data_IF_342062393604
#
_entry.id   IF_342062393604
#
_cell.length_a   1.000
_cell.length_b   1.000
_cell.length_c   1.000
_cell.angle_alpha   90.00
_cell.angle_beta   90.00
_cell.angle_gamma   90.00
#
_symmetry.space_group_name_H-M   'P 1'
#
loop_
_entity.id
_entity.type
_entity.pdbx_description
1 polymer ?
#
# COMPACT_ATOMS: atom_id res chain seq x y z
N UNK A 1 16.92 -14.04 -3.59
CA UNK A 1 16.92 -12.38 -4.37
C UNK A 1 15.42 -11.81 -3.63
N UNK A 2 16.20 -10.37 -2.77
CA UNK A 2 14.94 -9.82 -2.89
C UNK A 2 14.62 -8.52 -4.14
N UNK A 3 13.29 -8.01 -4.18
CA UNK A 3 12.85 -7.50 -5.56
C UNK A 3 11.87 -6.80 -4.80
N UNK A 4 12.36 -5.44 -5.73
CA UNK A 4 11.29 -4.75 -5.69
C UNK A 4 11.50 -3.97 -4.30
N UNK A 5 10.68 -2.74 -4.20
CA UNK A 5 10.08 -1.69 -2.94
C UNK A 5 8.94 -2.28 -2.88
N UNK A 6 8.43 -2.37 -1.90
CA UNK A 6 7.13 -2.27 -1.11
C UNK A 6 6.22 -1.51 -0.47
N UNK A 7 5.39 -0.55 -0.81
CA UNK A 7 4.54 0.55 0.63
C UNK A 7 3.43 -0.39 0.82
N UNK A 8 3.42 -0.33 2.30
CA UNK A 8 2.03 -1.28 2.78
C UNK A 8 1.11 0.06 3.67
N UNK A 9 -0.32 -0.09 3.22
CA UNK A 9 -0.96 1.11 3.16
C UNK A 9 -2.44 0.43 4.35
N UNK A 10 -2.14 0.49 5.56
CA UNK A 10 -3.53 -0.20 6.51
C UNK A 10 -3.42 0.77 7.48
N UNK A 11 -4.54 1.31 7.76
CA UNK A 11 -4.67 1.84 9.59
C UNK A 11 -4.29 1.06 10.45
N UNK A 12 -4.34 -0.05 10.57
CA UNK A 12 -3.99 -1.12 11.56
C UNK A 12 -2.58 -0.88 11.73
N UNK A 13 -1.86 -0.32 13.02
CA UNK A 13 -0.23 -0.74 13.01
C UNK A 13 -0.38 -1.68 13.31
N UNK A 14 -0.34 -2.66 13.74
CA UNK A 14 0.17 -3.99 14.06
C UNK A 14 0.11 -4.99 12.80
N UNK A 15 -1.04 -4.83 11.81
CA UNK A 15 -0.64 -5.33 10.72
C UNK A 15 0.20 -4.85 9.92
N UNK A 16 0.61 -3.70 10.15
CA UNK A 16 1.84 -2.89 9.04
C UNK A 16 2.87 -3.68 9.89
N UNK A 17 3.38 -3.70 11.03
CA UNK A 17 4.38 -4.25 11.91
C UNK A 17 4.43 -5.85 11.28
N UNK A 18 3.55 -7.03 11.31
CA UNK A 18 3.39 -8.01 10.98
C UNK A 18 3.22 -8.26 9.91
N UNK A 19 2.93 -7.62 8.90
CA UNK A 19 3.70 -7.98 7.21
C UNK A 19 5.27 -7.00 7.06
N UNK A 20 5.36 -6.38 7.73
CA UNK A 20 7.10 -5.50 7.26
C UNK A 20 7.46 -6.76 7.79
N UNK A 21 7.16 -7.30 9.13
CA UNK A 21 8.32 -8.56 9.25
C UNK A 21 8.16 -9.94 8.47
N UNK A 22 7.13 -10.19 8.37
CA UNK A 22 7.22 -11.55 7.02
C UNK A 22 7.42 -10.91 6.12
N UNK A 23 6.97 -10.11 5.04
CA UNK A 23 7.93 -9.63 3.57
C UNK A 23 9.36 -9.26 3.83
N UNK A 24 9.77 -8.62 4.97
CA UNK A 24 11.09 -8.25 4.66
C UNK A 24 12.05 -8.52 4.07
N UNK A 25 11.98 -10.09 4.40
CA UNK A 25 13.16 -11.31 3.64
C UNK A 25 13.41 -11.11 2.14
N UNK A 26 12.07 -11.00 1.29
CA UNK A 26 11.29 -10.74 0.19
C UNK A 26 11.58 -9.63 -0.65
N UNK A 27 12.27 -8.34 0.19
CA UNK A 27 11.69 -7.31 -0.35
C UNK A 27 12.95 -6.08 -0.65
N UNK A 28 13.43 -5.15 -1.43
CA UNK A 28 14.88 -4.69 -1.04
C UNK A 28 14.55 -3.91 -0.25
N UNK A 29 13.36 -2.86 -0.16
CA UNK A 29 13.26 -1.99 1.02
C UNK A 29 11.05 -2.41 1.18
N UNK A 30 10.93 -1.81 2.11
CA UNK A 30 9.34 -1.42 2.72
C UNK A 30 8.82 -0.20 2.96
N UNK A 31 8.00 0.01 2.80
CA UNK A 31 7.25 1.45 4.08
C UNK A 31 6.29 1.12 3.87
N UNK A 32 6.10 1.77 5.02
CA UNK A 32 4.46 1.63 6.03
C UNK A 32 4.05 3.00 5.95
N UNK A 33 2.76 2.94 6.17
CA UNK A 33 1.85 4.40 5.94
C UNK A 33 0.16 4.00 7.19
N UNK A 34 0.09 4.62 8.02
CA UNK A 34 -1.79 4.26 8.25
C UNK A 34 -2.70 4.91 7.43
N UNK A 35 -2.41 5.72 6.49
CA UNK A 35 -3.27 6.77 6.05
C UNK A 35 -3.13 6.79 4.67
N UNK A 36 -4.15 6.65 3.50
CA UNK A 36 -3.57 6.51 2.03
C UNK A 36 -3.37 7.73 1.71
N UNK A 37 -3.48 9.07 2.41
CA UNK A 37 -3.48 10.40 2.09
C UNK A 37 -1.45 10.21 1.54
N UNK A 38 -0.78 9.48 2.41
CA UNK A 38 0.69 9.16 2.26
C UNK A 38 1.22 8.67 1.17
N UNK A 39 0.37 8.02 0.09
CA UNK A 39 0.78 7.39 -1.28
C UNK A 39 1.57 8.48 -1.98
N UNK A 40 0.98 9.48 -2.12
CA UNK A 40 1.29 10.63 -3.18
C UNK A 40 2.82 10.69 -3.02
N UNK A 41 3.16 10.80 -1.60
CA UNK A 41 4.15 11.53 -1.10
C UNK A 41 5.42 10.38 -1.47
N UNK A 42 5.02 8.88 -1.05
CA UNK A 42 5.73 7.81 -1.61
C UNK A 42 5.82 7.72 -2.73
N UNK A 43 5.02 7.88 -3.41
CA UNK A 43 4.67 7.63 -4.88
C UNK A 43 6.32 8.26 -5.48
N UNK A 44 6.36 9.63 -5.09
CA UNK A 44 7.48 10.37 -5.40
C UNK A 44 8.77 10.40 -4.74
N UNK A 45 8.99 10.13 -3.53
CA UNK A 45 10.38 10.08 -2.86
C UNK A 45 10.63 8.52 -2.99
N UNK A 46 9.72 7.32 -3.07
CA UNK A 46 10.23 6.04 -2.01
C UNK A 46 10.18 5.13 -3.92
N UNK A 47 8.95 5.53 -4.47
CA UNK A 47 9.07 4.67 -6.36
C UNK A 47 8.66 3.39 -5.90
N UNK A 48 7.55 3.06 -5.16
CA UNK A 48 7.18 1.61 -5.21
C UNK A 48 6.98 0.62 -6.35
N UNK A 49 7.43 -0.40 -6.38
CA UNK A 49 6.88 -1.45 -7.13
C UNK A 49 5.75 -2.12 -7.11
N UNK A 50 5.90 -2.14 -5.96
CA UNK A 50 4.13 -3.16 -5.68
C UNK A 50 3.78 -2.00 -4.38
N UNK A 51 1.99 -2.01 -4.15
CA UNK A 51 1.41 -1.26 -3.32
C UNK A 51 0.64 -2.23 -2.66
N UNK A 52 0.65 -2.65 -1.46
CA UNK A 52 -0.55 -3.39 -0.73
C UNK A 52 -1.30 -2.33 -0.02
N UNK A 53 -2.43 -2.27 -0.68
CA UNK A 53 -3.52 -1.03 -0.20
C UNK A 53 -4.82 -1.89 0.77
N UNK A 54 -5.16 -1.41 1.78
CA UNK A 54 -5.81 -2.32 2.89
C UNK A 54 -7.55 -1.99 2.02
N UNK A 55 -8.38 -2.72 1.94
CA UNK A 55 -10.00 -2.50 1.54
C UNK A 55 -10.71 -1.58 2.50
N UNK A 56 -9.88 -1.73 3.47
CA UNK A 56 -11.26 -1.56 5.27
C UNK A 56 -11.21 -0.25 5.37
N UNK A 57 -10.39 0.87 4.86
CA UNK A 57 -10.23 1.79 5.55
C UNK A 57 -11.59 2.35 5.95
N UNK A 58 -11.93 2.82 7.29
CA UNK A 58 -12.99 3.23 8.10
C UNK A 58 -13.20 4.31 7.29
N UNK A 59 -13.05 4.99 7.10
CA UNK A 59 -13.66 6.22 6.23
C UNK A 59 -14.45 5.72 5.35
N UNK A 60 -14.53 5.09 4.56
CA UNK A 60 -15.00 4.65 3.34
C UNK A 60 -15.58 2.90 3.33
N UNK A 61 -16.07 2.18 4.50
CA UNK A 61 -15.88 1.25 4.51
C UNK A 61 -17.37 0.38 4.06
N UNK A 62 -18.54 1.44 3.61
CA UNK A 62 -19.45 1.13 2.87
C UNK A 62 -19.14 0.53 1.77
N UNK A 63 -18.31 1.40 0.81
CA UNK A 63 -18.72 1.11 -0.68
C UNK A 63 -17.11 0.67 -1.29
N UNK A 64 -16.44 0.81 -0.39
CA UNK A 64 -15.42 0.29 -0.85
C UNK A 64 -14.19 1.62 -1.75
N UNK A 65 -14.59 2.42 -1.95
CA UNK A 65 -14.28 3.32 -3.31
C UNK A 65 -13.53 3.91 -2.91
N UNK A 66 -12.46 3.96 -1.64
CA UNK A 66 -11.41 4.48 -1.19
C UNK A 66 -10.05 3.84 -1.93
N UNK A 67 -10.65 2.63 -2.17
CA UNK A 67 -9.31 1.81 -2.78
C UNK A 67 -9.40 1.90 -4.20
N UNK A 68 -10.68 1.97 -4.79
CA UNK A 68 -10.90 2.07 -6.13
C UNK A 68 -10.37 3.40 -6.90
N UNK A 69 -10.44 4.69 -5.82
CA UNK A 69 -9.80 6.34 -5.99
C UNK A 69 -8.48 6.14 -6.10
N UNK A 70 -7.91 5.59 -4.80
CA UNK A 70 -6.34 5.33 -5.29
C UNK A 70 -5.75 4.64 -5.66
N UNK A 71 -6.03 3.51 -6.55
CA UNK A 71 -5.90 2.72 -7.64
C UNK A 71 -5.50 3.86 -8.85
N UNK A 72 -7.07 4.31 -8.64
CA UNK A 72 -7.08 4.89 -10.43
C UNK A 72 -5.94 6.44 -10.28
N UNK A 73 -5.71 6.70 -9.42
CA UNK A 73 -4.90 7.83 -8.80
C UNK A 73 -3.08 7.65 -9.08
N UNK A 74 -2.68 6.12 -8.09
CA UNK A 74 -1.51 5.44 -8.28
C UNK A 74 -1.54 5.34 -10.03
N UNK A 75 -2.47 4.54 -10.64
CA UNK A 75 -2.13 4.45 -11.86
C UNK A 75 -1.80 5.71 -13.04
N UNK A 76 -2.39 6.50 -12.28
CA UNK A 76 -2.07 7.62 -13.43
C UNK A 76 -0.60 8.17 -13.26
N UNK A 77 -0.20 8.09 -12.12
CA UNK A 77 1.63 8.77 -11.69
C UNK A 77 1.94 7.76 -12.15
N UNK A 78 2.30 6.05 -12.11
CA UNK A 78 3.00 5.30 -12.29
C UNK A 78 2.04 4.06 -12.95
N UNK A 79 1.95 3.70 -14.30
CA UNK A 79 1.39 2.78 -14.75
C UNK A 79 1.28 1.46 -14.36
N UNK A 80 2.62 1.54 -14.69
CA UNK A 80 3.58 -0.06 -14.25
C UNK A 80 3.27 -0.63 -12.42
N UNK A 81 3.23 0.34 -11.62
CA UNK A 81 3.44 -0.01 -10.48
C UNK A 81 2.71 -1.28 -10.16
N UNK A 82 2.68 -2.36 -9.51
CA UNK A 82 1.52 -3.19 -9.16
C UNK A 82 0.68 -3.14 -8.21
N UNK A 83 -0.37 -2.85 -7.45
CA UNK A 83 -1.84 -2.66 -7.00
C UNK A 83 -1.97 -3.59 -6.43
N UNK A 84 -2.30 -4.42 -5.02
CA UNK A 84 -2.90 -5.30 -4.62
C UNK A 84 -3.46 -4.68 -3.43
N UNK A 85 -4.82 -5.40 -3.34
CA UNK A 85 -5.87 -5.11 -2.27
C UNK A 85 -5.82 -6.38 -1.35
N UNK A 86 -6.14 -5.92 -0.17
CA UNK A 86 -6.14 -7.14 1.06
C UNK A 86 -7.19 -6.67 1.97
N UNK A 87 -8.01 -7.92 2.53
CA UNK A 87 -9.16 -7.16 3.79
C UNK A 87 -8.67 -7.34 4.95
N UNK A 88 -8.32 -6.84 5.16
CA UNK A 88 -7.92 -7.42 7.08
C UNK A 88 -8.72 -7.70 7.98
N UNK A 89 -9.21 -8.92 8.35
CA UNK A 89 -9.88 -9.08 9.24
C UNK A 89 -9.73 -10.49 9.62
#
# INVERSE_FOLDING_TARGET
MKKGKLLIIDDNEDILFALNLLLEPYMEQIRVATQPERIDHFMRTFIPDIILLDMNFKRDAISGQEGFYWLEKIKKIEPDVVVLFFSGY
#
